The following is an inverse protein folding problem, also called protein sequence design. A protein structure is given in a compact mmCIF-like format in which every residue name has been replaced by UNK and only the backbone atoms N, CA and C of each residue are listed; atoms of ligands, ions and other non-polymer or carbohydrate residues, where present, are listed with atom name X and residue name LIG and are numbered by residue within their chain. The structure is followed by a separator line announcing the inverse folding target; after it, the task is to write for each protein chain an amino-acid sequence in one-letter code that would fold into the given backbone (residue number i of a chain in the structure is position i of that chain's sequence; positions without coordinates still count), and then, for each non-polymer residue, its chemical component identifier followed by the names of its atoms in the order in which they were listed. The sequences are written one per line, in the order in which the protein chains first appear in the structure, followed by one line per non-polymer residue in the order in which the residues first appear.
data_IF_038005497584
#
_entry.id   IF_038005497584
#
_cell.length_a   1.000
_cell.length_b   1.000
_cell.length_c   1.000
_cell.angle_alpha   90.00
_cell.angle_beta   90.00
_cell.angle_gamma   90.00
#
_symmetry.space_group_name_H-M   'P 1'
#
loop_
_entity.id
_entity.type
_entity.pdbx_description
1 polymer ?
#
# COMPACT_ATOMS: atom_id res chain seq x y z
N UNK A 1 0.87 27.03 7.44
CA UNK A 1 1.76 26.00 7.51
C UNK A 1 2.20 25.40 5.97
N UNK A 2 2.72 25.49 5.28
CA UNK A 2 3.04 24.97 3.55
C UNK A 2 2.72 23.68 3.74
N UNK A 3 1.47 22.91 2.82
CA UNK A 3 1.36 21.82 2.17
C UNK A 3 2.76 22.08 1.02
N UNK A 4 3.80 20.92 1.41
CA UNK A 4 4.33 20.55 0.72
C UNK A 4 4.14 20.10 -0.98
N UNK A 5 4.16 20.25 -1.95
CA UNK A 5 3.41 19.48 -3.19
C UNK A 5 4.13 18.06 -2.90
N UNK A 6 3.76 17.17 -2.77
CA UNK A 6 4.59 15.56 -2.83
C UNK A 6 4.79 15.99 -3.85
N UNK A 7 5.98 15.59 -4.68
CA UNK A 7 7.30 15.70 -5.39
C UNK A 7 6.40 14.44 -5.92
N UNK A 8 5.97 14.08 -7.61
CA UNK A 8 5.98 13.00 -8.32
C UNK A 8 6.40 12.03 -7.88
N UNK A 9 6.29 11.33 -6.90
CA UNK A 9 6.72 10.09 -6.63
C UNK A 9 6.98 9.43 -7.87
N UNK A 10 7.80 8.31 -8.23
CA UNK A 10 8.18 7.43 -9.53
C UNK A 10 7.40 6.24 -8.19
N UNK A 11 6.31 5.87 -8.45
CA UNK A 11 5.78 4.48 -8.17
C UNK A 11 6.20 3.01 -9.32
N UNK A 12 5.91 1.92 -8.36
CA UNK A 12 6.28 0.52 -9.09
C UNK A 12 4.91 -0.17 -8.56
N UNK A 13 3.70 -0.08 -8.81
CA UNK A 13 2.67 -0.63 -8.01
C UNK A 13 2.40 -1.63 -8.59
N UNK A 14 2.71 -2.80 -7.85
CA UNK A 14 2.30 -4.15 -7.94
C UNK A 14 1.09 -4.41 -7.28
N UNK A 15 -0.12 -5.08 -8.28
CA UNK A 15 -0.83 -5.78 -7.74
C UNK A 15 -0.86 -7.33 -7.04
N UNK A 16 -1.17 -6.80 -5.56
CA UNK A 16 -1.20 -8.16 -4.71
C UNK A 16 -1.89 -8.99 -4.30
N UNK A 17 -2.99 -8.55 -4.33
CA UNK A 17 -4.13 -9.21 -3.78
C UNK A 17 -5.50 -8.47 -3.93
N UNK A 18 -6.27 -9.00 -4.40
CA UNK A 18 -7.12 -8.68 -4.49
C UNK A 18 -9.03 -9.27 -3.73
N UNK A 19 -9.77 -8.71 -3.08
CA UNK A 19 -10.88 -9.08 -2.24
C UNK A 19 -11.53 -7.90 -2.11
N UNK A 20 -11.95 -7.83 -0.69
CA UNK A 20 -12.45 -6.56 -0.41
C UNK A 20 -11.82 -5.50 -0.51
N UNK A 21 -10.80 -5.15 -1.03
CA UNK A 21 -10.00 -4.10 -0.99
C UNK A 21 -8.74 -4.41 -2.66
N UNK A 22 -8.48 -3.36 -3.34
CA UNK A 22 -7.12 -4.19 -4.18
C UNK A 22 -5.97 -3.44 -3.31
N UNK A 23 -5.09 -4.54 -3.53
CA UNK A 23 -3.92 -4.19 -2.47
C UNK A 23 -2.86 -3.82 -3.36
N UNK A 24 -1.94 -3.38 -3.51
CA UNK A 24 -0.56 -2.87 -4.52
C UNK A 24 0.49 -2.78 -3.54
N UNK A 25 1.44 -3.18 -3.56
CA UNK A 25 2.51 -3.16 -3.27
C UNK A 25 3.51 -2.02 -3.80
N UNK A 26 3.99 -1.27 -3.42
CA UNK A 26 5.02 0.02 -3.84
C UNK A 26 6.43 -0.57 -4.24
N UNK A 27 6.88 -1.22 -5.19
CA UNK A 27 8.02 -1.47 -5.29
C UNK A 27 9.00 -0.46 -5.48
N UNK A 28 8.91 0.59 -5.90
CA UNK A 28 9.98 1.96 -6.03
C UNK A 28 10.30 2.09 -4.74
N UNK A 29 9.09 2.16 -3.17
CA UNK A 29 9.51 2.89 -2.57
C UNK A 29 10.45 1.70 -1.40
N UNK A 30 11.06 0.28 -1.28
CA UNK A 30 11.63 -0.54 -1.34
C UNK A 30 13.03 -0.17 -0.69
N UNK A 31 12.67 -0.13 0.66
CA UNK A 31 14.69 0.50 1.06
C UNK A 31 14.77 -0.52 2.33
N UNK A 32 15.64 -0.57 2.72
CA UNK A 32 16.51 -1.44 4.31
C UNK A 32 16.28 -0.40 5.03
N UNK A 33 15.58 -1.50 6.25
CA UNK A 33 15.21 -0.89 7.88
C UNK A 33 15.55 -1.85 8.55
N UNK A 34 16.96 -1.94 8.86
CA UNK A 34 17.96 -2.91 10.22
C UNK A 34 17.80 -4.42 9.29
N UNK A 35 17.30 -5.00 9.80
CA UNK A 35 17.22 -6.71 9.59
C UNK A 35 16.37 -7.24 8.32
N UNK A 36 15.25 -5.89 8.29
CA UNK A 36 14.14 -6.08 7.40
C UNK A 36 14.12 -4.85 6.63
N UNK A 37 12.87 -4.68 6.11
CA UNK A 37 12.85 -4.43 4.81
C UNK A 37 11.63 -2.99 5.10
N UNK A 38 11.36 -1.98 4.34
CA UNK A 38 10.49 -0.94 4.29
C UNK A 38 9.85 -0.76 3.18
N UNK A 39 8.71 -0.64 2.98
CA UNK A 39 7.71 -0.36 1.83
C UNK A 39 6.09 0.08 2.00
N UNK A 40 5.93 0.68 1.29
CA UNK A 40 4.82 1.41 1.24
C UNK A 40 3.45 0.13 0.11
N UNK A 41 2.28 0.43 0.79
CA UNK A 41 1.22 -0.72 0.14
C UNK A 41 0.59 0.58 -0.31
N UNK A 42 -0.48 0.19 -1.42
CA UNK A 42 -1.44 1.10 -1.56
C UNK A 42 -3.04 0.20 -1.37
N UNK A 43 -3.71 0.45 -0.57
CA UNK A 43 -4.97 -0.34 -0.57
C UNK A 43 -6.04 0.53 -1.27
N UNK A 44 -6.66 0.23 -2.07
CA UNK A 44 -8.40 0.81 -2.45
C UNK A 44 -9.13 0.45 -2.99
N UNK A 45 -10.08 0.94 -2.29
CA UNK A 45 -11.55 0.33 -2.17
C UNK A 45 -12.26 0.80 -3.51
N UNK A 46 -13.84 -0.64 -3.85
CA UNK A 46 -13.94 -0.48 -4.86
C UNK A 46 -14.50 0.33 -4.87
N UNK A 47 -15.07 1.06 -4.57
CA UNK A 47 -16.80 2.25 -4.58
C UNK A 47 -15.86 3.86 -3.61
N UNK A 48 -16.03 4.86 -4.00
CA UNK A 48 -15.53 5.99 -2.98
C UNK A 48 -16.06 5.97 -1.85
N UNK A 49 -15.38 5.90 -0.71
CA UNK A 49 -15.88 5.42 0.49
C UNK A 49 -16.14 7.18 1.37
N UNK A 50 -17.40 7.63 1.55
CA UNK A 50 -17.96 9.01 1.73
C UNK A 50 -18.13 9.34 3.03
N UNK A 51 -16.84 10.18 3.66
CA UNK A 51 -16.35 10.46 5.18
C UNK A 51 -16.64 11.96 5.03
N UNK A 52 -17.66 12.06 6.08
CA UNK A 52 -17.64 13.72 6.25
C UNK A 52 -18.11 14.59 5.15
N UNK A 53 -18.58 14.20 4.17
CA UNK A 53 -18.47 14.79 2.59
C UNK A 53 -17.80 14.70 1.82
N UNK A 54 -16.39 14.35 2.41
CA UNK A 54 -15.23 14.13 1.02
C UNK A 54 -15.13 12.51 0.65
N UNK A 55 -14.74 12.13 -0.22
CA UNK A 55 -14.72 10.82 -0.78
C UNK A 55 -13.14 10.38 -0.48
N UNK A 56 -12.90 8.99 -0.56
CA UNK A 56 -11.96 8.27 -0.16
C UNK A 56 -11.70 7.02 -1.02
N UNK A 57 -10.57 7.23 -1.57
CA UNK A 57 -10.65 6.12 -2.17
C UNK A 57 -9.27 4.82 -2.20
N UNK A 58 -9.43 4.82 -0.95
CA UNK A 58 -8.44 3.98 -0.40
C UNK A 58 -7.24 4.68 0.79
N UNK A 59 -5.93 4.14 0.63
CA UNK A 59 -5.30 5.03 1.11
C UNK A 59 -4.32 4.05 1.34
N UNK A 60 -2.76 5.03 1.61
CA UNK A 60 -1.87 4.22 1.94
C UNK A 60 -0.93 4.00 3.35
N UNK A 61 0.14 3.20 3.51
CA UNK A 61 0.55 2.41 4.60
C UNK A 61 1.81 2.41 4.47
N UNK A 62 2.69 2.64 5.44
CA UNK A 62 4.24 2.24 5.44
C UNK A 62 4.32 0.82 6.05
N UNK A 63 5.16 -0.26 5.73
CA UNK A 63 5.10 -1.17 6.31
C UNK A 63 6.61 -1.52 6.09
N UNK A 64 6.83 -2.14 7.66
CA UNK A 64 8.12 -3.10 8.09
C UNK A 64 7.69 -4.61 7.97
N UNK A 65 8.57 -5.58 6.78
CA UNK A 65 8.82 -6.53 7.51
C UNK A 65 10.62 -6.90 7.61
N UNK A 66 10.37 -8.38 8.35
CA UNK A 66 11.55 -8.89 8.43
C UNK A 66 11.13 -10.15 7.91
N UNK A 67 12.77 -10.61 6.72
CA UNK A 67 11.85 -11.48 5.55
C UNK A 67 12.62 -12.42 6.51
N UNK A 68 13.69 -12.58 7.59
CA UNK A 68 13.65 -13.96 8.37
C UNK A 68 13.21 -14.05 9.00
N UNK A 69 12.64 -13.27 10.14
CA UNK A 69 11.51 -13.69 10.99
C UNK A 69 9.85 -13.72 10.56
N UNK A 70 9.74 -13.31 9.06
CA UNK A 70 8.50 -13.64 8.57
C UNK A 70 7.49 -12.89 9.13
N UNK A 71 7.99 -11.79 9.89
CA UNK A 71 6.75 -10.41 9.98
C UNK A 71 6.67 -9.37 9.72
N UNK A 72 5.26 -9.16 9.79
CA UNK A 72 4.95 -7.69 9.51
C UNK A 72 4.37 -6.50 10.15
N UNK A 73 4.80 -5.75 10.20
CA UNK A 73 4.82 -4.41 10.84
C UNK A 73 4.70 -3.58 10.29
N UNK A 74 2.86 -3.14 10.14
CA UNK A 74 2.30 -1.76 9.67
C UNK A 74 2.83 -0.47 10.59
N UNK A 75 3.40 0.39 9.98
CA UNK A 75 3.41 1.49 10.68
C UNK A 75 2.82 2.70 11.06
N UNK A 76 2.21 3.12 9.53
CA UNK A 76 1.28 4.36 9.36
C UNK A 76 -0.22 3.73 8.45
N UNK A 77 -1.05 4.43 8.59
CA UNK A 77 -1.86 4.85 7.47
C UNK A 77 -2.23 6.44 6.91
N UNK A 78 -2.46 6.57 5.80
CA UNK A 78 -2.57 7.73 5.51
C UNK A 78 -3.88 8.05 4.73
N UNK A 79 -5.16 8.20 4.06
CA UNK A 79 -6.07 8.20 3.52
C UNK A 79 -5.80 8.81 1.87
N UNK A 80 -6.23 7.90 1.39
CA UNK A 80 -6.10 8.28 -0.25
C UNK A 80 -7.68 9.19 -0.32
N UNK A 81 -7.65 10.80 -0.79
CA UNK A 81 -8.48 10.64 -1.56
C UNK A 81 -9.19 10.95 -2.55
N UNK A 82 -10.75 10.52 -3.42
CA UNK A 82 -10.57 10.33 -4.84
C UNK A 82 -9.97 11.13 -5.71
N UNK A 83 -9.86 12.38 -5.28
CA UNK A 83 -9.34 13.39 -6.18
C UNK A 83 -7.20 13.33 -6.06
N UNK A 84 -7.30 11.86 -5.53
CA UNK A 84 -5.81 11.95 -5.39
C UNK A 84 -4.94 12.36 -4.31
N UNK A 85 -5.42 13.30 -3.47
CA UNK A 85 -4.64 13.97 -2.48
C UNK A 85 -4.55 13.28 -1.05
N UNK A 86 -3.61 12.65 -0.85
CA UNK A 86 -2.82 11.91 0.47
C UNK A 86 -2.94 12.84 1.70
N UNK A 87 -3.91 12.13 2.33
CA UNK A 87 -4.15 12.70 3.99
C UNK A 87 -2.97 12.72 4.98
N UNK A 88 -3.27 13.07 6.13
CA UNK A 88 -2.01 13.12 6.58
C UNK A 88 -1.66 11.28 7.28
N UNK A 89 -0.41 10.82 7.23
CA UNK A 89 -0.10 9.58 7.63
C UNK A 89 -0.12 9.38 9.49
N UNK A 90 -1.53 8.71 10.09
CA UNK A 90 -1.21 8.45 11.55
C UNK A 90 -0.94 7.37 11.66
N UNK A 91 0.15 7.79 12.63
CA UNK A 91 1.01 6.22 12.77
C UNK A 91 0.14 5.39 13.76
N UNK A 92 0.50 3.56 13.38
CA UNK A 92 -0.54 2.66 14.01
C UNK A 92 0.47 1.99 14.94
N UNK A 93 -0.08 1.96 16.24
CA UNK A 93 0.45 1.02 17.40
C UNK A 93 0.57 -0.05 17.68
N UNK A 94 0.15 -1.00 16.27
CA UNK A 94 0.27 -2.22 16.50
C UNK A 94 1.46 -2.58 17.07
N UNK A 95 1.58 -3.73 17.46
CA UNK A 95 3.09 -4.48 17.10
C UNK A 95 3.21 -5.50 16.61
N UNK A 96 4.37 -5.81 15.52
CA UNK A 96 4.58 -6.41 14.61
C UNK A 96 4.08 -8.09 14.89
N UNK A 97 3.46 -8.68 13.73
CA UNK A 97 2.96 -9.91 13.85
C UNK A 97 3.43 -10.66 12.48
N UNK A 98 3.35 -12.48 13.13
CA UNK A 98 3.42 -13.54 11.99
C UNK A 98 2.63 -12.99 10.75
N UNK A 99 3.69 -13.48 9.83
CA UNK A 99 3.16 -13.36 8.27
C UNK A 99 2.18 -14.86 8.09
N UNK A 100 0.49 -14.50 7.91
CA UNK A 100 -0.40 -15.68 7.75
C UNK A 100 -0.37 -16.01 6.17
N UNK A 101 -0.04 -17.33 5.72
CA UNK A 101 -0.35 -17.11 4.45
C UNK A 101 -2.03 -16.64 3.79
N UNK A 102 -1.48 -16.17 2.52
CA UNK A 102 -3.03 -16.05 1.90
C UNK A 102 -3.24 -14.61 2.58
N UNK A 103 -2.65 -13.77 3.40
CA UNK A 103 -3.31 -12.83 3.78
C UNK A 103 -2.37 -11.36 3.27
N UNK A 104 -2.72 -10.41 3.00
CA UNK A 104 -2.55 -9.20 2.59
C UNK A 104 -0.92 -8.81 2.81
N UNK A 105 -0.54 -8.94 4.12
CA UNK A 105 0.82 -9.01 4.33
C UNK A 105 1.83 -10.19 4.08
N UNK A 106 1.43 -11.32 3.67
CA UNK A 106 1.73 -12.21 2.43
C UNK A 106 2.55 -11.81 1.56
N UNK A 107 1.81 -11.59 0.49
CA UNK A 107 1.69 -11.18 -0.70
C UNK A 107 2.14 -9.79 -0.49
N UNK A 108 2.21 -8.77 0.21
CA UNK A 108 3.06 -7.97 0.29
C UNK A 108 4.57 -8.00 0.93
N UNK A 109 4.82 -8.67 1.66
CA UNK A 109 6.01 -9.47 2.24
C UNK A 109 6.59 -10.52 0.65
N UNK A 110 6.16 -10.70 -0.08
CA UNK A 110 6.62 -11.88 -0.93
C UNK A 110 7.43 -10.67 -2.31
N UNK A 111 6.47 -9.79 -2.61
CA UNK A 111 7.45 -8.66 -3.02
C UNK A 111 8.50 -7.84 -2.15
N UNK A 112 8.29 -7.17 -1.10
CA UNK A 112 9.55 -6.92 -0.18
C UNK A 112 10.75 -7.29 -0.31
N UNK A 113 10.52 -8.52 0.40
CA UNK A 113 11.63 -9.70 0.09
C UNK A 113 12.00 -10.47 -1.05
N UNK A 114 11.54 -9.59 -2.01
CA UNK A 114 12.15 -10.36 -3.10
C UNK A 114 12.06 -11.92 -3.31
N UNK A 115 10.76 -12.43 -2.71
CA UNK A 115 10.77 -13.90 -3.12
C UNK A 115 10.02 -14.10 -4.43
N UNK A 116 9.13 -12.63 -4.80
CA UNK A 116 8.54 -12.87 -6.24
C UNK A 116 9.23 -11.17 -7.12
N UNK A 117 9.35 -11.41 -8.38
CA UNK A 117 10.00 -10.19 -9.30
C UNK A 117 8.28 -10.34 -10.25
N UNK A 118 7.62 -9.18 -9.88
CA UNK A 118 6.38 -8.81 -10.50
C UNK A 118 7.04 -7.42 -11.65
N UNK A 119 6.52 -7.51 -12.41
CA UNK A 119 6.60 -6.18 -12.88
C UNK A 119 5.05 -4.88 -12.44
N UNK A 120 5.60 -3.98 -12.70
CA UNK A 120 4.97 -3.02 -11.93
C UNK A 120 3.15 -2.90 -12.63
N UNK A 121 2.11 -3.47 -12.39
CA UNK A 121 0.88 -2.72 -12.80
C UNK A 121 0.34 -1.61 -13.07
N UNK A 122 0.87 -0.49 -12.21
CA UNK A 122 0.95 0.61 -12.57
C UNK A 122 1.51 1.76 -12.07
N UNK A 123 2.33 2.59 -12.47
CA UNK A 123 2.89 4.09 -12.41
C UNK A 123 2.76 4.97 -11.34
N UNK A 124 0.68 5.10 -11.58
CA UNK A 124 0.25 6.06 -10.66
C UNK A 124 -0.51 5.38 -10.37
N UNK A 125 -0.57 6.17 -8.92
CA UNK A 125 -1.59 6.30 -7.71
C UNK A 125 -3.06 6.16 -8.85
N UNK A 126 -3.43 7.12 -9.74
CA UNK A 126 -4.30 7.01 -10.34
C UNK A 126 -5.04 5.74 -11.10
N UNK A 127 -3.87 5.12 -11.89
CA UNK A 127 -3.84 4.07 -12.54
C UNK A 127 -4.34 2.85 -11.74
N UNK A 128 -3.91 2.54 -10.65
CA UNK A 128 -3.56 1.37 -9.76
C UNK A 128 -5.28 2.09 -9.35
N UNK A 129 -5.62 2.53 -9.00
CA UNK A 129 -7.22 2.70 -8.74
C UNK A 129 -8.10 2.26 -9.29
N UNK A 130 -7.62 3.23 -10.82
CA UNK A 130 -8.75 2.55 -11.78
C UNK A 130 -8.52 0.86 -12.04
N UNK A 131 -7.27 0.28 -12.04
CA UNK A 131 -6.95 -1.03 -11.95
C UNK A 131 -6.97 -2.23 -10.81
N UNK A 132 -7.31 -1.29 -9.56
CA UNK A 132 -8.17 -1.79 -8.79
C UNK A 132 -9.35 -2.04 -8.43
N UNK A 133 -9.84 -1.09 -8.97
CA UNK A 133 -11.56 -1.45 -9.22
C UNK A 133 -11.88 -2.42 -10.02
N UNK A 134 -11.46 -1.94 -11.58
CA UNK A 134 -11.95 -3.02 -12.18
C UNK A 134 -11.40 -4.46 -12.01
N UNK A 135 -10.84 -4.66 -11.22
CA UNK A 135 -9.93 -5.92 -11.03
C UNK A 135 -11.35 -6.96 -9.96
N UNK A 136 -11.57 -5.88 -8.71
CA UNK A 136 -12.44 -5.83 -8.12
C UNK A 136 -14.22 -6.47 -8.40
N UNK A 137 -14.19 -5.43 -9.75
CA UNK A 137 -15.78 -6.01 -10.52
C UNK A 137 -15.86 -7.30 -11.41
N UNK A 138 -14.47 -7.80 -11.51
CA UNK A 138 -14.43 -9.16 -12.26
C UNK A 138 -14.77 -10.21 -11.43
#
# INVERSE_FOLDING_TARGET
MATTPAAAQDHALVLTGVGRFAIFADAASLTPDGDGVRMRSLQVSEEDMIISGVAYAGGWSWWRFDCMAQSADRLDFASLRADGVEGPATPTKSSPYAISPGGDAAELAAVACGSVARAADAVSTGDAVRIGRARMKD
#
